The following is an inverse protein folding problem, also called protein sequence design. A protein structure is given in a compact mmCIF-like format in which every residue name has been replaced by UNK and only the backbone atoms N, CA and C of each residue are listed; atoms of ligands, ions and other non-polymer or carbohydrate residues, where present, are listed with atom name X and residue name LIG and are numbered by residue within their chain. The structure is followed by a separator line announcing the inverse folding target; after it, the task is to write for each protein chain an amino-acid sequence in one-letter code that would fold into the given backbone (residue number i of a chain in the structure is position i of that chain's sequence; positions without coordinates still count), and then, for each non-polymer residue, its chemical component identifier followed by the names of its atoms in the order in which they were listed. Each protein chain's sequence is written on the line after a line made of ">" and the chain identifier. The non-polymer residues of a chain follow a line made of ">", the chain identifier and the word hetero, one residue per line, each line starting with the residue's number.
data_IF_006009590617
#
_entry.id   IF_006009590617
#
_cell.length_a   1.000
_cell.length_b   1.000
_cell.length_c   1.000
_cell.angle_alpha   90.00
_cell.angle_beta   90.00
_cell.angle_gamma   90.00
#
_symmetry.space_group_name_H-M   'P 1'
#
loop_
_entity.id
_entity.type
_entity.pdbx_description
1 polymer ?
#
# COMPACT_ATOMS: atom_id res chain seq x y z
N UNK A 1 14.72 26.77 -3.41
CA UNK A 1 15.33 25.28 -2.03
C UNK A 1 13.97 25.36 -1.02
N UNK A 2 13.10 25.58 -1.16
CA UNK A 2 11.67 25.41 -0.73
C UNK A 2 11.12 24.23 -0.93
N UNK A 3 11.45 24.02 -2.10
CA UNK A 3 10.81 22.89 -2.97
C UNK A 3 10.71 21.68 -1.90
N UNK A 4 12.00 20.82 -1.15
CA UNK A 4 12.24 19.77 -0.72
C UNK A 4 11.40 19.34 0.25
N UNK A 5 11.03 20.05 1.04
CA UNK A 5 10.16 20.33 2.39
C UNK A 5 8.77 19.71 1.68
N UNK A 6 8.26 20.58 0.40
CA UNK A 6 7.02 20.58 0.48
C UNK A 6 6.77 19.15 -0.22
N UNK A 7 7.57 18.37 -0.96
CA UNK A 7 7.96 17.31 -1.37
C UNK A 7 7.71 16.17 -0.59
N UNK A 8 7.86 16.04 1.28
CA UNK A 8 7.78 15.23 2.25
C UNK A 8 6.17 15.22 2.61
N UNK A 9 5.83 16.31 2.74
CA UNK A 9 4.36 16.39 3.51
C UNK A 9 3.21 16.29 2.55
N UNK A 10 3.44 16.94 1.32
CA UNK A 10 3.04 16.51 -0.41
C UNK A 10 3.00 15.21 -0.19
N UNK A 11 4.06 14.08 0.13
CA UNK A 11 4.10 12.49 -0.51
C UNK A 11 3.17 11.91 0.63
N UNK A 12 3.66 12.59 2.26
CA UNK A 12 3.08 12.03 2.89
C UNK A 12 1.03 11.83 2.60
N UNK A 13 0.03 13.81 2.35
CA UNK A 13 -0.53 13.98 2.17
C UNK A 13 -1.12 12.65 1.21
N UNK A 14 -0.55 12.77 -0.09
CA UNK A 14 -0.69 11.60 -1.22
C UNK A 14 -1.25 10.00 -0.59
N UNK A 15 0.42 9.83 0.53
CA UNK A 15 -0.20 7.95 1.17
C UNK A 15 -1.16 7.97 2.09
N UNK A 16 -1.34 8.66 2.78
CA UNK A 16 -2.51 9.28 3.58
C UNK A 16 -3.50 8.51 2.85
N UNK A 17 -3.86 9.65 1.98
CA UNK A 17 -5.36 9.77 0.62
C UNK A 17 -5.22 8.59 0.15
N UNK A 18 -4.13 7.47 -0.11
CA UNK A 18 -4.30 6.57 -0.61
C UNK A 18 -4.43 5.22 -0.01
N UNK A 19 -4.05 5.24 1.51
CA UNK A 19 -4.25 4.59 2.46
C UNK A 19 -5.87 4.35 2.44
N UNK A 20 -6.20 5.82 2.87
CA UNK A 20 -8.13 5.97 2.86
C UNK A 20 -8.65 5.54 2.01
N UNK A 21 -8.15 5.76 0.57
CA UNK A 21 -8.97 4.78 -0.68
C UNK A 21 -8.66 3.32 -0.91
N UNK A 22 -7.68 3.08 -0.34
CA UNK A 22 -7.05 1.75 -0.52
C UNK A 22 -7.86 0.18 0.50
N UNK A 23 -8.22 1.11 2.06
CA UNK A 23 -8.87 0.75 2.91
C UNK A 23 -10.17 0.35 2.31
N UNK A 24 -11.03 1.82 2.29
CA UNK A 24 -12.43 1.73 1.60
C UNK A 24 -12.25 0.81 0.13
N UNK A 25 -11.00 0.43 -0.27
CA UNK A 25 -11.54 -0.77 -1.17
C UNK A 25 -11.58 -2.09 -0.41
N UNK A 26 -10.59 -2.17 0.23
CA UNK A 26 -10.58 -3.24 1.73
C UNK A 26 -11.96 -3.53 2.43
N UNK A 27 -12.96 -2.42 2.70
CA UNK A 27 -14.35 -2.82 2.97
C UNK A 27 -15.33 -3.52 1.50
N UNK A 28 -15.49 -2.52 0.93
CA UNK A 28 -15.85 -3.87 -0.31
C UNK A 28 -15.38 -5.14 -0.68
N UNK A 29 -14.45 -5.22 -0.61
CA UNK A 29 -13.59 -6.48 -0.68
C UNK A 29 -13.98 -7.79 0.40
N UNK A 30 -13.97 -6.95 1.15
CA UNK A 30 -14.52 -7.73 2.78
C UNK A 30 -16.00 -8.75 2.63
N UNK A 31 -17.16 -7.66 1.73
CA UNK A 31 -18.20 -8.20 0.88
C UNK A 31 -18.48 -8.73 0.36
N UNK A 32 -17.70 -8.65 -0.88
CA UNK A 32 -17.19 -9.73 -2.03
C UNK A 32 -16.73 -11.02 -1.59
N UNK A 33 -15.88 -11.02 -0.62
CA UNK A 33 -15.02 -12.56 -0.42
C UNK A 33 -16.35 -13.34 0.76
N UNK A 34 -17.60 -13.02 1.14
CA UNK A 34 -19.06 -13.83 1.01
C UNK A 34 -19.21 -14.64 0.43
N UNK A 35 -19.20 -14.17 -1.07
CA UNK A 35 -19.11 -15.07 -2.20
C UNK A 35 -18.29 -15.76 -3.07
N UNK A 36 -17.10 -14.88 -3.07
CA UNK A 36 -16.03 -15.02 -4.53
C UNK A 36 -14.74 -15.13 -3.94
N UNK A 37 -14.54 -16.06 -4.74
CA UNK A 37 -12.89 -16.76 -4.50
C UNK A 37 -11.58 -16.14 -4.79
N UNK A 38 -10.69 -16.00 -3.99
CA UNK A 38 -9.51 -14.89 -4.10
C UNK A 38 -9.08 -14.86 -5.60
N UNK A 39 -9.11 -15.89 -6.31
CA UNK A 39 -8.53 -15.16 -8.19
C UNK A 39 -9.43 -14.34 -8.45
N UNK A 40 -10.42 -14.40 -8.19
CA UNK A 40 -11.69 -13.47 -9.43
C UNK A 40 -11.56 -12.38 -8.43
N UNK A 41 -11.54 -12.01 -6.83
CA UNK A 41 -11.27 -11.04 -6.39
C UNK A 41 -10.09 -10.25 -7.09
N UNK A 42 -8.73 -10.63 -6.67
CA UNK A 42 -7.49 -10.23 -7.75
C UNK A 42 -7.99 -9.86 -8.76
N UNK A 43 -8.65 -10.92 -9.90
CA UNK A 43 -8.90 -10.18 -11.27
C UNK A 43 -9.62 -9.37 -11.10
N UNK A 44 -10.83 -9.22 -10.42
CA UNK A 44 -11.99 -8.23 -11.15
C UNK A 44 -11.36 -6.68 -10.10
N UNK A 45 -10.94 -7.09 -9.47
CA UNK A 45 -10.40 -5.37 -8.50
C UNK A 45 -9.76 -4.79 -9.99
N UNK A 46 -8.72 -5.53 -9.98
CA UNK A 46 -7.52 -4.91 -10.91
C UNK A 46 -8.26 -4.51 -12.70
N UNK A 47 -8.98 -5.84 -13.01
CA UNK A 47 -9.59 -5.59 -14.38
C UNK A 47 -10.64 -4.22 -14.21
N UNK A 48 -11.38 -4.18 -13.38
CA UNK A 48 -12.01 -2.73 -13.13
C UNK A 48 -11.14 -1.70 -12.59
N UNK A 49 -10.23 -1.54 -12.28
CA UNK A 49 -9.07 -0.52 -11.93
C UNK A 49 -8.40 -0.29 -13.54
N UNK A 50 -8.37 -1.27 -14.18
CA UNK A 50 -7.74 -0.94 -15.27
C UNK A 50 -8.85 -0.30 -16.59
N UNK A 51 -10.51 -0.76 -16.72
CA UNK A 51 -11.30 -0.06 -16.98
C UNK A 51 -11.23 1.38 -16.70
N UNK A 52 -11.33 1.54 -15.31
CA UNK A 52 -11.78 2.80 -15.15
C UNK A 52 -10.80 3.85 -15.55
N UNK A 53 -9.43 3.62 -15.22
CA UNK A 53 -8.04 4.45 -15.54
C UNK A 53 -8.09 4.51 -17.11
N UNK A 54 -8.52 3.70 -17.82
CA UNK A 54 -8.44 3.76 -19.25
C UNK A 54 -8.95 4.88 -19.77
N UNK A 55 -10.13 5.33 -19.99
CA UNK A 55 -10.94 6.29 -20.23
C UNK A 55 -9.99 7.84 -19.63
N UNK A 56 -9.86 7.75 -18.50
CA UNK A 56 -9.35 8.84 -17.93
C UNK A 56 -7.67 8.92 -18.69
N UNK A 57 -7.21 8.24 -18.43
CA UNK A 57 -5.81 8.45 -19.48
C UNK A 57 -5.76 9.55 -20.82
N UNK A 58 -7.06 8.22 -21.32
CA UNK A 58 -7.16 9.08 -22.84
C UNK A 58 -7.67 10.55 -23.26
N UNK A 59 -8.84 10.42 -22.37
CA UNK A 59 -9.89 11.75 -22.19
C UNK A 59 -8.50 13.10 -21.84
N UNK A 60 -7.70 12.86 -20.86
CA UNK A 60 -6.78 13.78 -19.92
C UNK A 60 -5.54 13.77 -20.71
N UNK A 61 -5.08 12.72 -21.23
CA UNK A 61 -4.12 12.87 -22.39
C UNK A 61 -2.66 12.94 -21.60
N UNK A 62 -2.87 13.13 -20.34
CA UNK A 62 -1.53 13.51 -19.68
C UNK A 62 -0.37 12.83 -19.80
N UNK A 63 -0.40 11.66 -20.46
CA UNK A 63 0.56 10.88 -20.48
C UNK A 63 0.67 10.35 -21.63
N UNK A 64 1.77 10.04 -21.90
CA UNK A 64 2.13 8.99 -23.31
C UNK A 64 2.08 7.50 -22.74
N UNK A 65 1.91 6.25 -22.96
CA UNK A 65 2.21 5.03 -22.22
C UNK A 65 2.98 4.40 -23.34
N UNK A 66 3.77 4.81 -24.52
CA UNK A 66 5.19 4.37 -24.28
C UNK A 66 6.00 4.06 -23.49
N UNK A 67 6.65 3.61 -23.02
CA UNK A 67 7.73 3.46 -22.33
C UNK A 67 9.19 2.41 -23.11
N UNK A 68 10.11 2.72 -22.42
CA UNK A 68 11.41 2.58 -22.79
C UNK A 68 12.47 1.25 -21.64
N UNK A 69 11.41 1.30 -20.38
CA UNK A 69 11.53 0.75 -19.00
C UNK A 69 10.56 -0.62 -18.68
N UNK A 70 9.81 -0.91 -19.72
CA UNK A 70 8.78 -2.01 -19.60
C UNK A 70 9.30 -3.51 -18.59
N UNK A 71 10.80 -3.61 -18.20
CA UNK A 71 11.10 -4.61 -17.20
C UNK A 71 10.94 -3.90 -16.28
N UNK A 72 11.02 -2.88 -15.70
CA UNK A 72 10.53 -1.74 -14.20
C UNK A 72 9.37 -1.82 -14.36
N UNK A 73 8.47 -2.10 -14.95
CA UNK A 73 6.48 -1.79 -14.85
C UNK A 73 6.46 -3.52 -14.80
N UNK A 74 6.95 -4.54 -15.11
CA UNK A 74 7.06 -5.83 -14.85
C UNK A 74 7.15 -6.26 -13.50
N UNK A 75 8.54 -5.82 -13.65
CA UNK A 75 8.81 -5.80 -11.87
C UNK A 75 7.81 -5.51 -10.97
N UNK A 76 7.86 -3.85 -10.97
CA UNK A 76 6.67 -3.86 -9.92
C UNK A 76 5.18 -4.66 -9.83
N UNK A 77 4.94 -5.18 -11.24
CA UNK A 77 3.93 -5.69 -11.17
C UNK A 77 4.00 -7.20 -10.74
N UNK A 78 4.95 -7.97 -10.93
CA UNK A 78 5.49 -9.14 -10.41
C UNK A 78 5.35 -8.91 -8.94
N UNK A 79 6.39 -7.86 -8.38
CA UNK A 79 6.46 -8.10 -6.92
C UNK A 79 5.09 -7.58 -6.31
N UNK A 80 4.39 -6.87 -6.65
CA UNK A 80 3.24 -6.20 -6.16
C UNK A 80 1.76 -7.65 -5.74
N UNK A 81 1.83 -7.91 -7.31
CA UNK A 81 1.00 -9.07 -6.98
C UNK A 81 0.99 -10.58 -6.78
N UNK A 82 2.47 -10.85 -6.47
CA UNK A 82 2.99 -11.93 -5.45
C UNK A 82 2.58 -11.41 -3.73
N UNK A 83 2.69 -10.05 -3.51
CA UNK A 83 2.70 -9.73 -1.94
C UNK A 83 1.07 -9.78 -2.11
N UNK A 84 0.05 -9.30 -3.23
CA UNK A 84 -1.21 -9.44 -2.95
C UNK A 84 -1.36 -11.67 -2.78
N UNK A 85 -1.09 -11.72 -3.72
CA UNK A 85 -1.48 -13.49 -3.47
C UNK A 85 -0.83 -13.96 -2.35
N UNK A 86 0.35 -13.58 -1.78
CA UNK A 86 0.44 -13.76 0.15
C UNK A 86 0.12 -13.28 0.68
N UNK A 87 -0.22 -12.20 1.12
CA UNK A 87 -1.44 -11.40 1.91
C UNK A 87 -2.86 -12.29 2.00
N UNK A 88 -3.55 -12.58 0.71
CA UNK A 88 -4.87 -13.01 0.59
C UNK A 88 -4.48 -14.90 0.83
N UNK A 89 -3.24 -15.51 0.76
CA UNK A 89 -3.42 -16.80 1.12
C UNK A 89 -3.03 -16.98 2.85
N UNK A 90 -2.21 -15.37 3.36
CA UNK A 90 -2.49 -15.62 4.91
C UNK A 90 -3.65 -15.50 6.19
N UNK A 91 -4.18 -14.88 5.29
CA UNK A 91 -5.49 -14.55 5.22
C UNK A 91 -6.46 -15.83 5.60
N UNK A 92 -6.54 -17.05 4.88
CA UNK A 92 -7.20 -17.92 4.96
C UNK A 92 -6.33 -19.17 5.61
N UNK A 93 -5.19 -18.80 6.20
CA UNK A 93 -4.65 -19.18 7.08
C UNK A 93 -4.26 -18.74 8.48
N UNK A 94 -4.18 -17.82 8.47
CA UNK A 94 -4.00 -17.35 9.87
C UNK A 94 -5.12 -16.53 10.46
N UNK A 95 -5.90 -15.77 11.63
CA UNK A 95 -6.49 -14.85 11.98
C UNK A 95 -6.39 -13.94 11.61
N UNK A 96 -7.33 -12.93 11.15
CA UNK A 96 -7.18 -11.96 10.38
C UNK A 96 -6.20 -10.46 10.65
N UNK A 97 -6.06 -10.63 12.28
CA UNK A 97 -5.14 -9.70 12.55
C UNK A 97 -3.78 -9.93 12.82
N UNK A 98 -3.23 -11.22 12.77
CA UNK A 98 -2.24 -11.73 12.46
C UNK A 98 -1.92 -11.71 10.65
N UNK A 99 -2.66 -11.64 10.28
CA UNK A 99 -2.49 -11.56 8.77
C UNK A 99 -2.37 -10.08 8.27
N UNK A 100 -2.92 -9.45 9.04
CA UNK A 100 -2.81 -7.63 8.26
C UNK A 100 -1.71 -7.37 9.39
N UNK A 101 -1.32 -7.91 10.62
CA UNK A 101 -0.34 -6.80 10.99
C UNK A 101 1.25 -7.68 10.38
N UNK A 102 1.32 -8.89 9.66
CA UNK A 102 2.64 -9.47 9.11
C UNK A 102 2.81 -8.35 8.09
N UNK A 103 1.49 -8.28 6.99
CA UNK A 103 1.42 -8.17 5.68
C UNK A 103 1.73 -6.20 5.64
N UNK A 104 1.12 -5.94 6.19
CA UNK A 104 1.61 -4.28 7.03
C UNK A 104 2.91 -4.32 7.34
N UNK A 105 3.30 -5.20 8.18
CA UNK A 105 5.08 -4.70 8.20
C UNK A 105 5.94 -4.34 7.13
N UNK A 106 5.04 -3.83 5.85
CA UNK A 106 6.05 -3.41 4.93
C UNK A 106 7.12 -2.58 5.53
N UNK A 107 6.77 -1.46 6.07
CA UNK A 107 7.59 -0.28 6.30
C UNK A 107 8.65 -0.06 7.22
N UNK A 108 8.66 -1.75 7.69
CA UNK A 108 9.99 -1.77 7.96
C UNK A 108 11.31 -2.53 7.27
N UNK A 109 10.53 -2.84 6.17
CA UNK A 109 11.46 -3.14 5.20
C UNK A 109 11.67 -1.62 3.87
N UNK A 110 10.76 -0.79 3.92
CA UNK A 110 11.07 -0.32 2.95
C UNK A 110 12.62 0.42 3.56
N UNK A 111 12.87 1.40 5.05
CA UNK A 111 14.31 1.82 4.45
C UNK A 111 14.98 0.92 4.17
N UNK A 112 15.29 -0.30 4.38
CA UNK A 112 16.52 -1.40 4.02
C UNK A 112 16.74 -1.74 2.92
N UNK A 113 15.34 -1.65 1.96
CA UNK A 113 15.63 -1.57 0.46
C UNK A 113 16.20 -0.42 -0.07
N UNK A 114 15.46 0.64 0.21
CA UNK A 114 15.74 2.05 -0.03
C UNK A 114 17.46 2.42 0.16
N UNK A 115 18.23 1.75 1.27
CA UNK A 115 19.82 1.71 1.56
C UNK A 115 20.02 0.98 0.46
N UNK A 116 19.95 -0.10 0.10
CA UNK A 116 20.43 -1.25 -0.56
C UNK A 116 19.92 -0.93 -2.44
N UNK A 117 18.84 -0.60 -2.42
CA UNK A 117 18.46 -0.72 -3.92
C UNK A 117 18.53 1.05 -4.52
N UNK A 118 18.49 1.56 -3.88
CA UNK A 118 18.21 3.09 -4.11
C UNK A 118 19.71 3.91 -3.64
N UNK A 119 20.84 3.71 -2.70
CA UNK A 119 21.71 3.83 -2.08
C UNK A 119 21.19 5.35 -1.08
N UNK A 120 19.72 5.35 -0.49
CA UNK A 120 19.25 6.30 0.21
C UNK A 120 19.86 6.38 1.65
N UNK A 121 20.34 7.35 1.71
CA UNK A 121 20.68 7.73 3.35
C UNK A 121 19.91 7.19 4.28
N UNK A 122 19.87 6.32 5.09
CA UNK A 122 18.84 6.12 6.34
C UNK A 122 19.24 6.93 7.30
N UNK A 123 17.48 7.41 7.53
CA UNK A 123 17.54 9.01 8.52
C UNK A 123 16.97 7.38 9.55
N UNK A 124 17.82 7.65 10.60
CA UNK A 124 17.32 6.97 12.06
C UNK A 124 16.31 7.42 12.66
N UNK A 125 15.50 8.90 12.53
CA UNK A 125 14.42 9.38 13.47
C UNK A 125 13.47 8.26 12.14
N UNK A 126 13.15 8.79 11.06
CA UNK A 126 12.13 8.06 10.46
C UNK A 126 12.55 6.69 10.56
N UNK A 127 13.72 5.69 11.15
CA UNK A 127 13.26 4.32 10.68
C UNK A 127 12.86 4.21 12.48
N UNK A 128 13.21 4.93 13.70
CA UNK A 128 12.39 4.60 14.95
C UNK A 128 11.27 5.05 14.79
N UNK A 129 10.38 6.06 13.80
CA UNK A 129 9.36 6.33 14.13
C UNK A 129 8.17 5.29 12.50
N UNK A 130 9.01 4.27 12.39
CA UNK A 130 8.70 2.90 11.67
C UNK A 130 8.37 2.03 13.08
N UNK A 131 9.13 1.68 14.36
CA UNK A 131 9.19 1.01 15.41
C UNK A 131 8.11 1.11 15.67
N UNK A 132 8.02 2.73 16.05
CA UNK A 132 6.94 3.17 17.11
C UNK A 132 5.57 2.70 16.54
N UNK A 133 5.36 3.08 15.35
CA UNK A 133 4.06 2.89 14.23
C UNK A 133 4.04 1.42 14.21
N UNK A 134 4.98 0.45 13.90
CA UNK A 134 4.54 -1.13 14.33
C UNK A 134 4.51 -1.34 15.70
N UNK A 135 4.89 -0.98 16.81
CA UNK A 135 4.19 -1.09 18.19
C UNK A 135 2.78 -0.41 18.36
N UNK A 136 2.45 0.56 17.76
CA UNK A 136 0.97 1.06 17.78
C UNK A 136 0.11 0.23 17.10
N UNK A 137 0.33 -0.25 15.90
CA UNK A 137 -0.34 -1.44 14.86
C UNK A 137 -0.60 -2.60 16.17
N UNK A 138 0.46 -3.46 16.56
CA UNK A 138 0.41 -4.55 17.19
C UNK A 138 -0.40 -4.08 18.44
N UNK A 139 -0.31 -3.22 19.24
CA UNK A 139 -1.55 -2.56 20.07
C UNK A 139 -2.99 -2.72 19.72
N UNK A 140 -3.51 -2.06 18.22
CA UNK A 140 -4.70 -2.22 17.77
C UNK A 140 -5.08 -3.51 17.07
N UNK A 141 -4.22 -4.36 16.57
CA UNK A 141 -4.54 -5.93 16.12
C UNK A 141 -4.43 -6.52 17.32
N UNK A 142 -3.60 -6.43 18.14
CA UNK A 142 -3.80 -7.46 19.17
C UNK A 142 -3.79 -9.33 19.20
N UNK A 143 -2.11 -9.54 18.30
CA UNK A 143 -2.12 -10.59 17.05
C UNK A 143 -2.22 -11.78 18.66
N UNK A 144 -2.49 -12.64 17.64
CA UNK A 144 -2.64 -14.38 18.72
C UNK A 144 -1.18 -14.97 18.40
N UNK A 145 -1.23 -16.25 18.87
CA UNK A 145 0.00 -16.95 18.77
C UNK A 145 0.21 -17.40 17.56
N UNK A 146 -1.13 -17.18 16.75
CA UNK A 146 -0.86 -17.89 15.17
C UNK A 146 0.05 -17.35 14.83
N UNK A 147 0.84 -15.89 15.25
CA UNK A 147 2.50 -14.75 14.90
C UNK A 147 3.05 -15.87 14.39
N UNK A 148 3.78 -16.93 15.46
CA UNK A 148 4.14 -17.93 15.19
C UNK A 148 4.28 -19.09 14.52
N UNK A 149 3.25 -19.10 14.01
CA UNK A 149 2.82 -20.26 13.02
C UNK A 149 3.83 -20.59 11.38
N UNK A 150 4.17 -21.26 11.40
CA UNK A 150 5.25 -21.37 10.13
C UNK A 150 4.18 -20.27 8.81
N UNK A 151 3.11 -20.89 8.44
CA UNK A 151 2.06 -19.61 7.46
C UNK A 151 2.60 -18.27 7.83
N UNK A 152 3.15 -17.65 8.99
CA UNK A 152 3.31 -16.44 9.13
C UNK A 152 4.70 -15.62 8.43
N UNK A 153 5.27 -16.95 7.85
CA UNK A 153 6.65 -16.37 6.90
C UNK A 153 5.57 -16.29 5.60
N UNK A 154 4.84 -16.95 5.08
CA UNK A 154 4.59 -16.22 4.14
C UNK A 154 3.24 -14.92 3.89
N UNK A 155 2.87 -14.09 5.42
CA UNK A 155 2.56 -13.00 5.91
C UNK A 155 3.78 -11.87 5.39
N UNK A 156 5.14 -12.22 6.27
CA UNK A 156 5.84 -11.32 6.07
C UNK A 156 6.86 -11.59 4.35
N UNK A 157 6.62 -12.44 3.60
CA UNK A 157 7.14 -12.35 2.34
C UNK A 157 6.06 -11.13 1.48
N UNK A 158 4.60 -11.27 1.57
CA UNK A 158 3.72 -10.38 1.39
C UNK A 158 3.97 -9.03 1.64
N UNK A 159 4.91 -8.39 2.70
CA UNK A 159 5.30 -7.39 3.21
C UNK A 159 6.95 -7.01 2.61
N UNK A 160 7.71 -8.07 2.47
CA UNK A 160 8.91 -7.93 1.48
C UNK A 160 8.66 -7.26 0.30
N UNK A 161 7.68 -8.43 -0.79
CA UNK A 161 7.25 -8.01 -1.87
C UNK A 161 6.56 -6.68 -1.74
N UNK A 162 6.03 -6.25 -0.64
CA UNK A 162 5.18 -4.91 -1.09
C UNK A 162 5.98 -3.99 -0.91
N UNK A 163 7.13 -4.37 -0.37
CA UNK A 163 8.39 -3.61 -0.09
C UNK A 163 8.91 -2.76 -1.40
N UNK A 164 9.17 -4.01 -1.96
CA UNK A 164 9.76 -4.19 -3.56
C UNK A 164 9.39 -3.42 -4.06
N UNK A 165 8.10 -3.65 -4.20
CA UNK A 165 7.55 -2.91 -5.26
C UNK A 165 7.06 -1.16 -5.37
N UNK A 166 7.40 -0.86 -3.81
CA UNK A 166 6.80 0.50 -3.31
C UNK A 166 8.67 1.34 -4.20
N UNK A 167 9.64 0.33 -3.50
CA UNK A 167 11.27 0.96 -4.25
C UNK A 167 10.80 0.80 -5.62
N UNK A 168 10.46 0.17 -6.43
CA UNK A 168 10.17 -0.28 -8.05
C UNK A 168 9.45 0.96 -8.26
N UNK A 169 8.64 2.14 -7.62
CA UNK A 169 8.36 3.31 -7.96
C UNK A 169 9.33 4.23 -7.89
N UNK A 170 9.82 4.44 -6.99
CA UNK A 170 10.38 4.91 -6.46
C UNK A 170 12.23 5.36 -7.50
N UNK A 171 12.09 3.60 -8.24
CA UNK A 171 13.33 3.50 -9.00
C UNK A 171 12.77 4.24 -10.49
N UNK A 172 11.56 4.13 -10.55
CA UNK A 172 10.75 4.93 -11.57
C UNK A 172 10.85 6.57 -11.81
N UNK A 173 10.62 6.88 -10.91
CA UNK A 173 9.96 8.39 -10.55
C UNK A 173 10.55 9.22 -11.41
N UNK A 174 11.67 9.81 -11.68
CA UNK A 174 12.78 10.18 -13.13
C UNK A 174 12.53 9.68 -14.28
N UNK A 175 11.93 8.72 -14.55
CA UNK A 175 11.24 8.43 -15.61
C UNK A 175 10.37 8.52 -16.49
N UNK A 176 8.93 7.73 -15.57
CA UNK A 176 7.81 7.20 -15.72
C UNK A 176 6.53 7.97 -15.10
N UNK A 177 5.74 8.79 -15.85
CA UNK A 177 4.88 9.44 -14.90
C UNK A 177 4.04 8.24 -13.77
N UNK A 178 3.47 8.31 -13.03
CA UNK A 178 2.90 7.68 -11.88
C UNK A 178 1.61 6.96 -12.69
N UNK A 179 0.54 7.86 -13.69
CA UNK A 179 -0.52 7.51 -14.63
C UNK A 179 0.24 6.13 -15.46
N UNK A 180 1.25 6.16 -15.84
CA UNK A 180 1.86 5.14 -16.57
C UNK A 180 2.49 3.92 -15.61
N UNK A 181 2.83 4.27 -14.44
CA UNK A 181 3.25 2.96 -13.79
C UNK A 181 1.93 2.31 -13.05
N UNK A 182 1.08 3.37 -13.18
CA UNK A 182 -0.42 2.59 -12.36
C UNK A 182 -1.51 1.65 -13.65
N UNK A 183 -1.17 2.57 -14.78
CA UNK A 183 -1.86 1.44 -16.30
C UNK A 183 -0.96 0.58 -16.28
N UNK A 184 0.55 0.43 -16.31
CA UNK A 184 1.20 -0.78 -16.52
C UNK A 184 1.24 -2.41 -15.39
N UNK A 185 0.89 -1.49 -14.19
CA UNK A 185 0.92 -2.26 -12.81
C UNK A 185 -0.72 -2.84 -13.30
N UNK A 186 -2.07 -2.20 -13.66
CA UNK A 186 -3.48 -3.00 -13.72
C UNK A 186 -3.36 -3.53 -14.49
N UNK A 187 -2.80 -3.44 -15.68
CA UNK A 187 -2.77 -4.32 -17.21
C UNK A 187 -2.15 -5.54 -17.04
N UNK A 188 -0.94 -5.77 -16.09
CA UNK A 188 -0.17 -6.74 -16.05
C UNK A 188 -0.95 -7.49 -14.93
N UNK A 189 -1.36 -6.97 -13.67
CA UNK A 189 -1.89 -7.65 -12.45
C UNK A 189 -3.41 -8.43 -13.11
N UNK A 190 -3.88 -7.72 -14.00
CA UNK A 190 -4.88 -8.26 -15.03
C UNK A 190 -4.77 -9.35 -15.68
N UNK A 191 -3.75 -9.55 -16.28
CA UNK A 191 -3.28 -10.23 -17.38
C UNK A 191 -2.83 -11.67 -16.56
N UNK A 192 -2.22 -11.32 -15.82
CA UNK A 192 -1.36 -12.56 -14.93
C UNK A 192 -2.37 -13.22 -14.06
N UNK A 193 -3.78 -12.73 -13.21
CA UNK A 193 -4.92 -13.25 -12.40
C UNK A 193 -6.12 -13.56 -13.47
N UNK A 194 -5.67 -13.10 -14.47
CA UNK A 194 -7.05 -13.97 -15.46
C UNK A 194 -6.87 -15.37 -15.09
N UNK A 195 -5.74 -15.89 -15.83
CA UNK A 195 -5.04 -17.45 -15.55
C UNK A 195 -6.15 -18.32 -14.48
N UNK A 196 -5.69 -17.89 -13.28
CA UNK A 196 -6.08 -18.47 -11.66
C UNK A 196 -7.96 -17.82 -11.54
N UNK A 197 -8.40 -17.07 -11.98
CA UNK A 197 -9.71 -16.57 -12.43
C UNK A 197 -10.20 -17.48 -13.13
N UNK A 198 -10.25 -17.48 -14.04
CA UNK A 198 -10.66 -18.03 -15.32
C UNK A 198 -10.72 -19.63 -14.98
N UNK A 199 -9.58 -20.17 -14.37
CA UNK A 199 -10.24 -21.46 -13.59
C UNK A 199 -11.00 -21.89 -12.78
N UNK A 200 -10.74 -20.98 -11.95
CA UNK A 200 -12.48 -20.77 -10.53
C UNK A 200 -13.57 -20.11 -10.70
N UNK A 201 -13.67 -19.55 -11.90
CA UNK A 201 -14.62 -18.70 -12.39
C UNK A 201 -15.92 -18.97 -11.67
N UNK A 202 -16.47 -18.39 -10.93
CA UNK A 202 -17.95 -19.24 -10.12
C UNK A 202 -19.29 -17.67 -10.74
N UNK A 203 -20.61 -18.23 -10.70
CA UNK A 203 -21.46 -16.79 -10.65
C UNK A 203 -21.19 -16.05 -9.95
N UNK A 204 -21.56 -14.41 -9.59
CA UNK A 204 -21.60 -14.14 -8.90
C UNK A 204 -22.84 -13.42 -8.72
N UNK A 205 -23.52 -12.56 -7.47
CA UNK A 205 -24.74 -11.31 -7.53
C UNK A 205 -24.41 -10.16 -7.89
N UNK A 206 -25.13 -9.26 -7.98
CA UNK A 206 -25.04 -8.12 -8.50
C UNK A 206 -24.94 -7.27 -7.90
N UNK A 207 -25.11 -7.47 -6.34
CA UNK A 207 -24.07 -6.69 -5.11
C UNK A 207 -23.07 -6.56 -5.26
N UNK A 208 -22.26 -8.14 -4.95
CA UNK A 208 -21.20 -8.49 -5.36
C UNK A 208 -20.61 -7.74 -6.67
N UNK A 209 -21.07 -8.04 -7.82
CA UNK A 209 -20.74 -7.59 -9.39
C UNK A 209 -20.09 -5.61 -8.70
N UNK A 210 -21.13 -4.96 -8.16
CA UNK A 210 -21.42 -3.32 -7.77
C UNK A 210 -20.27 -3.25 -6.72
N UNK A 211 -19.63 -3.89 -5.97
CA UNK A 211 -18.72 -3.95 -4.87
C UNK A 211 -17.20 -4.13 -5.31
N UNK A 212 -17.34 -4.69 -6.57
CA UNK A 212 -16.00 -5.13 -7.09
C UNK A 212 -15.77 -4.23 -8.58
N UNK A 213 -16.31 -3.25 -8.97
CA UNK A 213 -16.45 -1.82 -9.55
C UNK A 213 -16.14 -1.01 -8.84
N UNK A 214 -17.16 -0.96 -7.61
CA UNK A 214 -16.39 0.44 -7.04
C UNK A 214 -14.90 -0.14 -6.15
N UNK A 215 -14.42 -1.23 -5.66
CA UNK A 215 -13.24 -1.48 -4.86
C UNK A 215 -12.13 -1.35 -6.59
N UNK A 216 -12.77 -1.67 -7.66
CA UNK A 216 -11.60 -1.30 -8.73
C UNK A 216 -11.47 0.25 -9.19
N UNK A 217 -12.84 1.13 -8.65
CA UNK A 217 -12.36 2.54 -9.00
C UNK A 217 -11.47 3.19 -7.80
N UNK A 218 -11.61 2.74 -6.40
CA UNK A 218 -10.97 2.79 -4.98
C UNK A 218 -9.69 2.38 -5.17
N UNK A 219 -9.32 1.77 -5.67
CA UNK A 219 -7.70 0.52 -6.30
C UNK A 219 -7.31 1.47 -7.77
N UNK A 220 -7.92 2.26 -8.50
CA UNK A 220 -7.10 2.79 -9.66
C UNK A 220 -6.56 4.62 -8.96
N UNK A 221 -7.48 4.97 -7.86
CA UNK A 221 -7.29 6.16 -7.47
C UNK A 221 -6.40 6.03 -6.71
N UNK A 222 -6.47 4.89 -5.25
CA UNK A 222 -5.54 4.79 -4.70
C UNK A 222 -4.34 4.11 -4.79
N UNK A 223 -3.90 3.75 -6.00
CA UNK A 223 -2.59 3.42 -6.77
C UNK A 223 -2.02 4.45 -7.47
N UNK A 224 -3.02 5.31 -8.00
CA UNK A 224 -2.58 6.29 -8.23
C UNK A 224 -1.85 7.49 -7.58
N UNK A 225 -2.60 7.65 -6.36
CA UNK A 225 -1.95 8.46 -4.76
C UNK A 225 -0.69 8.33 -4.30
N UNK A 226 -1.07 6.48 -4.43
CA UNK A 226 0.04 5.67 -3.62
C UNK A 226 1.66 5.77 -4.59
N UNK A 227 1.44 5.72 -5.79
CA UNK A 227 2.42 6.19 -6.67
C UNK A 227 3.26 7.30 -6.76
N UNK A 228 2.04 8.23 -6.99
CA UNK A 228 2.18 9.87 -6.62
C UNK A 228 3.50 9.68 -4.94
N UNK A 229 2.88 9.47 -4.18
CA UNK A 229 3.69 9.66 -3.00
C UNK A 229 4.57 9.02 -3.03
N UNK A 230 5.07 7.84 -3.26
CA UNK A 230 6.27 7.26 -3.58
C UNK A 230 7.41 8.08 -4.66
N UNK A 231 6.50 8.53 -5.70
CA UNK A 231 7.51 8.76 -6.34
C UNK A 231 8.03 10.67 -6.45
N UNK A 232 7.42 11.18 -5.00
CA UNK A 232 7.89 12.11 -4.54
C UNK A 232 8.71 12.49 -3.37
N UNK A 233 8.66 11.88 -2.66
CA UNK A 233 9.29 11.60 -1.55
C UNK A 233 10.08 9.89 -0.96
N UNK A 234 10.71 10.09 -0.39
CA UNK A 234 12.19 8.78 0.18
C UNK A 234 11.24 7.81 0.83
N UNK A 235 11.16 6.58 0.42
CA UNK A 235 10.36 5.35 0.81
C UNK A 235 10.22 5.29 2.34
N UNK A 236 11.62 5.05 2.38
CA UNK A 236 12.00 5.00 3.58
C UNK A 236 11.42 6.08 4.68
N UNK A 237 11.39 7.83 4.49
CA UNK A 237 11.34 8.54 5.53
C UNK A 237 9.35 8.97 5.48
N UNK A 238 8.89 8.55 4.32
CA UNK A 238 6.78 8.20 4.60
C UNK A 238 6.48 6.44 4.82
N UNK A 239 7.72 5.45 5.07
CA UNK A 239 7.15 4.38 5.47
C UNK A 239 6.15 4.50 6.62
N UNK A 240 5.93 5.12 7.36
CA UNK A 240 5.28 5.37 9.03
C UNK A 240 4.31 5.63 8.60
N UNK A 241 3.45 6.69 7.48
CA UNK A 241 2.20 6.88 6.61
C UNK A 241 1.73 5.76 6.52
N UNK A 242 2.39 4.92 5.74
CA UNK A 242 1.58 3.14 5.52
C UNK A 242 0.89 2.30 6.50
N UNK A 243 1.24 2.83 8.07
CA UNK A 243 0.44 2.61 8.96
C UNK A 243 -1.61 3.39 8.99
N UNK A 244 -1.39 4.13 8.54
CA UNK A 244 -2.57 5.00 8.37
C UNK A 244 -3.83 4.08 8.17
N UNK A 245 -3.48 2.67 7.02
CA UNK A 245 -4.23 2.15 6.34
C UNK A 245 -4.92 1.61 7.38
N UNK A 246 -4.42 0.98 8.60
CA UNK A 246 -5.36 0.11 9.68
C UNK A 246 -5.80 1.15 10.61
N UNK A 247 -5.69 2.61 10.84
CA UNK A 247 -6.21 3.22 11.45
C UNK A 247 -8.07 3.60 10.42
N UNK A 248 -7.73 3.52 9.63
CA UNK A 248 -8.84 3.93 8.29
C UNK A 248 -9.73 2.30 8.11
N UNK A 249 -8.63 1.12 8.19
CA UNK A 249 -9.54 -0.07 8.27
C UNK A 249 -10.49 -0.37 9.40
N UNK A 250 -9.97 -0.32 10.76
CA UNK A 250 -10.50 -0.33 12.05
C UNK A 250 -11.61 0.70 12.42
N UNK A 251 -11.78 1.66 11.39
CA UNK A 251 -12.95 3.06 11.31
C UNK A 251 -14.17 2.23 10.52
N UNK A 252 -13.74 1.58 9.59
CA UNK A 252 -14.61 0.96 8.48
C UNK A 252 -15.49 -0.72 9.05
N UNK A 253 -14.56 -1.13 9.91
CA UNK A 253 -15.05 -1.98 10.84
C UNK A 253 -15.72 -1.56 11.61
N UNK A 254 -15.58 -0.38 12.40
CA UNK A 254 -17.11 0.08 13.69
C UNK A 254 -17.61 0.56 12.45
N UNK A 255 -17.56 1.38 11.78
CA UNK A 255 -19.10 1.65 11.01
C UNK A 255 -20.00 0.67 10.37
N UNK A 256 -19.29 -0.40 9.78
CA UNK A 256 -19.90 -1.35 8.77
C UNK A 256 -20.54 -2.59 9.61
N UNK A 257 -19.99 -2.92 10.66
CA UNK A 257 -19.77 -3.96 11.18
C UNK A 257 -19.68 -4.06 12.44
N UNK A 258 -20.48 -3.35 13.21
CA UNK A 258 -20.13 -2.65 14.72
C UNK A 258 -19.25 -3.17 15.51
N UNK A 259 -17.25 -3.27 14.67
CA UNK A 259 -16.43 -3.34 15.45
C UNK A 259 -16.16 -3.00 16.70
N UNK A 260 -15.85 -2.80 17.62
CA UNK A 260 -15.96 -1.86 19.12
C UNK A 260 -14.51 -1.44 19.10
N UNK A 261 -14.37 -0.41 19.16
CA UNK A 261 -12.93 0.63 19.38
C UNK A 261 -12.98 0.37 21.12
N UNK A 262 -12.33 -0.34 21.32
CA UNK A 262 -11.69 -0.15 23.08
C UNK A 262 -11.02 0.61 23.00
N UNK A 263 -10.50 1.01 24.56
CA UNK A 263 -9.68 2.25 25.27
C UNK A 263 -8.17 1.48 24.45
N UNK A 264 -7.93 -0.34 24.46
CA UNK A 264 -6.37 -0.81 24.06
C UNK A 264 -6.29 0.02 22.58
N UNK A 265 -7.05 -0.60 21.83
CA UNK A 265 -7.04 0.29 20.12
C UNK A 265 -6.81 1.43 19.77
N UNK A 266 -7.93 2.54 21.33
CA UNK A 266 -7.56 3.87 21.01
C UNK A 266 -5.89 4.45 21.27
N UNK A 267 -5.46 3.68 22.51
CA UNK A 267 -3.80 4.00 22.98
C UNK A 267 -2.87 3.52 21.67
N UNK A 268 -3.36 2.26 20.79
CA UNK A 268 -2.68 2.10 19.93
C UNK A 268 -2.76 2.63 18.58
N UNK A 269 -3.91 3.88 18.41
CA UNK A 269 -4.60 4.66 16.80
C UNK A 269 -3.17 5.94 17.68
N UNK A 270 -3.24 6.67 18.90
CA UNK A 270 -2.57 7.65 19.50
C UNK A 270 -0.96 7.04 18.82
N UNK A 271 -0.43 6.01 19.49
CA UNK A 271 1.28 5.86 19.51
C UNK A 271 1.07 5.89 17.97
N UNK A 272 0.20 4.75 16.75
CA UNK A 272 0.31 5.60 15.21
C UNK A 272 0.55 6.89 15.14
N UNK A 273 -0.46 7.86 15.52
CA UNK A 273 -0.51 9.14 14.78
C UNK A 273 0.93 9.99 15.11
N UNK A 274 1.57 9.21 16.73
CA UNK A 274 3.01 9.83 17.11
C UNK A 274 3.55 9.62 16.33
N UNK A 275 3.66 8.56 15.56
CA UNK A 275 4.96 8.00 14.73
C UNK A 275 4.97 8.37 13.60
N UNK A 276 3.42 9.18 12.92
CA UNK A 276 3.24 9.61 11.73
C UNK A 276 3.99 10.93 12.16
N UNK A 277 3.91 12.00 12.91
CA UNK A 277 4.72 13.23 13.38
C UNK A 277 6.13 12.93 13.24
N UNK A 278 6.28 12.29 14.61
CA UNK A 278 7.69 12.13 14.13
C UNK A 278 8.72 12.03 13.20
N UNK A 279 7.64 11.24 12.09
CA UNK A 279 8.31 10.97 10.92
C UNK A 279 8.61 12.53 9.84
N UNK A 280 7.24 13.22 10.47
CA UNK A 280 7.04 14.43 9.41
C UNK A 280 8.46 15.60 9.90
N UNK A 281 8.63 15.13 10.95
CA UNK A 281 9.60 16.51 11.84
C UNK A 281 10.76 16.01 11.49
N UNK A 282 10.95 14.30 11.17
CA UNK A 282 12.41 13.71 11.22
C UNK A 282 12.98 14.57 10.06
N UNK A 283 12.74 15.12 8.71
CA UNK A 283 12.97 15.78 7.95
C UNK A 283 13.20 17.09 7.64
N UNK A 284 12.52 17.79 8.64
CA UNK A 284 12.60 19.10 9.25
C UNK A 284 13.73 19.40 9.99
N UNK A 285 14.59 18.82 10.45
CA UNK A 285 15.75 18.97 11.21
C UNK A 285 16.55 18.66 10.06
N UNK A 286 17.15 18.00 9.24
CA UNK A 286 17.74 17.20 8.80
C UNK A 286 17.93 18.59 7.39
N UNK A 287 16.72 18.97 7.11
CA UNK A 287 17.24 20.33 6.42
C UNK A 287 17.75 21.03 6.73
N UNK A 288 17.45 21.47 7.58
CA UNK A 288 18.24 22.65 8.08
C UNK A 288 19.50 22.65 8.81
N UNK A 289 19.99 21.03 8.76
CA UNK A 289 21.86 21.16 8.89
C UNK A 289 22.17 21.21 7.44
N UNK A 290 20.89 20.56 6.35
CA UNK A 290 21.71 20.53 4.97
C UNK A 290 21.83 21.97 4.74
N UNK A 291 20.99 23.00 5.10
CA UNK A 291 21.18 24.57 4.98
C UNK A 291 22.18 25.04 5.29
N UNK A 292 22.46 24.57 6.48
CA UNK A 292 23.93 25.33 7.63
C UNK A 292 25.03 25.03 7.10
N UNK A 293 25.17 23.65 6.30
CA UNK A 293 26.60 23.39 6.20
C UNK A 293 26.52 23.78 4.37
N UNK A 294 26.30 24.19 3.62
CA UNK A 294 26.12 24.55 2.69
C UNK A 294 26.47 26.38 2.61
N UNK A 295 26.98 26.83 3.68
CA UNK A 295 27.01 27.96 4.27
C UNK A 295 28.51 27.97 4.35
#
# INVERSE_FOLDING_TARGET
>A
MTLKNNNLLLGAFYLITAFFLLSSMGAMLKVAATELNTPMIVFLRNFFALVILLPWLFITKKCSLKTDRFGMHFVRSATGITAMYCFFWTIGKLILADAILLSYSAPIFLPVFAYLLLKDKVNLTSSLAVIIGLIGIIIVLQPSKGIFDPSALVGVLAAIFASLAMISIRKMSNTEPAERVVFYFTLLCSLISAIPAFIYWQPMSITNLLAMIGAGFLAAFGQLFLTKGYSIAPPGEVAPFQYSIVLFGTLWGWLLWDERIDLIKGCGFIIVCIAGIIASKANKKKHRIDEIEEI
#
